data_IF_042168114823
#
_entry.id   IF_042168114823
#
_cell.length_a   1.000
_cell.length_b   1.000
_cell.length_c   1.000
_cell.angle_alpha   90.00
_cell.angle_beta   90.00
_cell.angle_gamma   90.00
#
_symmetry.space_group_name_H-M   'P 1'
#
loop_
_entity.id
_entity.type
_entity.pdbx_description
1 polymer ?
#
# COMPACT_ATOMS: atom_id res chain seq x y z
N UNK A 1 6.69 -10.00 24.47
CA UNK A 1 6.36 -8.35 24.99
C UNK A 1 5.57 -8.30 24.36
N UNK A 2 4.43 -7.76 24.95
CA UNK A 2 3.55 -6.94 24.14
C UNK A 2 3.90 -5.45 23.90
N UNK A 3 4.39 -5.12 22.64
CA UNK A 3 4.86 -3.85 22.08
C UNK A 3 3.73 -3.42 21.53
N UNK A 4 2.13 -3.61 21.83
CA UNK A 4 1.42 -2.77 22.00
C UNK A 4 1.48 -1.70 22.85
N UNK A 5 2.37 -0.12 22.35
CA UNK A 5 2.10 0.75 22.79
C UNK A 5 0.72 1.13 22.79
N UNK A 6 0.10 0.85 24.16
CA UNK A 6 -1.01 1.11 25.07
C UNK A 6 -2.15 2.42 24.27
N UNK A 7 -1.18 3.30 23.56
CA UNK A 7 -1.76 4.72 23.22
C UNK A 7 -1.63 4.40 21.21
N UNK A 8 -2.79 4.24 20.80
CA UNK A 8 -2.91 4.12 19.37
C UNK A 8 -2.27 4.82 18.46
N UNK A 9 -2.76 6.73 19.04
CA UNK A 9 -1.69 7.45 18.18
C UNK A 9 -0.44 7.64 18.81
N UNK A 10 -0.13 7.25 19.47
CA UNK A 10 1.75 7.15 19.76
C UNK A 10 2.24 5.63 18.78
N UNK A 11 1.34 4.80 18.53
CA UNK A 11 1.61 3.73 17.76
C UNK A 11 1.51 3.89 16.42
N UNK A 12 0.44 4.72 16.03
CA UNK A 12 0.69 4.88 14.39
C UNK A 12 1.80 6.42 14.35
N UNK A 13 1.61 6.85 15.26
CA UNK A 13 2.61 8.38 14.83
C UNK A 13 4.46 7.55 14.54
N UNK A 14 4.22 6.36 15.84
CA UNK A 14 5.71 5.65 15.44
C UNK A 14 5.74 4.82 14.03
N UNK A 15 4.72 3.91 13.68
CA UNK A 15 4.82 3.47 12.36
C UNK A 15 4.75 4.34 11.37
N UNK A 16 4.08 5.60 11.18
CA UNK A 16 4.53 6.69 10.33
C UNK A 16 5.82 7.16 9.80
N UNK A 17 6.42 7.75 11.07
CA UNK A 17 8.09 7.79 11.14
C UNK A 17 8.47 6.52 10.47
N UNK A 18 8.28 5.22 11.59
CA UNK A 18 9.19 4.64 10.72
C UNK A 18 9.51 4.19 9.23
N UNK A 19 8.01 3.97 9.11
CA UNK A 19 7.92 3.44 6.91
C UNK A 19 8.26 4.58 6.18
N UNK A 20 8.07 6.07 6.95
CA UNK A 20 8.60 7.12 6.17
C UNK A 20 10.23 7.27 6.30
N UNK A 21 10.66 6.85 7.20
CA UNK A 21 11.91 6.81 7.21
C UNK A 21 12.78 5.64 6.33
N UNK A 22 11.94 4.57 6.58
CA UNK A 22 12.30 3.57 5.71
C UNK A 22 12.19 3.94 3.53
N UNK A 23 11.05 4.75 3.29
CA UNK A 23 11.00 5.28 2.39
C UNK A 23 12.17 6.40 1.58
N UNK A 24 12.54 6.90 2.30
CA UNK A 24 13.19 8.09 2.59
C UNK A 24 14.48 7.66 1.92
N UNK A 25 15.16 6.67 2.83
CA UNK A 25 16.35 5.85 2.99
C UNK A 25 15.97 4.61 1.29
N UNK A 26 15.49 4.15 1.17
CA UNK A 26 15.20 3.15 -0.25
C UNK A 26 15.61 4.45 -1.32
N UNK A 27 14.81 5.68 -1.47
CA UNK A 27 14.51 6.10 -2.50
C UNK A 27 16.05 7.07 -2.90
N UNK A 28 16.67 7.79 -1.50
CA UNK A 28 17.91 8.27 -1.57
C UNK A 28 19.06 7.22 -2.11
N UNK A 29 19.12 6.06 -0.90
CA UNK A 29 20.13 5.00 -1.26
C UNK A 29 19.99 4.16 -2.31
N UNK A 30 18.65 4.27 -3.02
CA UNK A 30 18.27 3.24 -4.17
C UNK A 30 18.18 1.99 -3.37
N UNK A 31 17.83 1.33 -2.44
CA UNK A 31 17.74 0.00 -1.78
C UNK A 31 16.73 -0.08 -1.99
N UNK A 32 16.19 -1.66 -3.54
CA UNK A 32 15.01 -1.70 -3.45
C UNK A 32 13.77 -0.69 -3.38
N UNK A 33 13.76 0.35 -4.10
CA UNK A 33 12.86 1.84 -4.28
C UNK A 33 11.32 0.79 -4.09
N UNK A 34 11.16 0.13 -4.95
CA UNK A 34 10.23 -0.46 -5.52
C UNK A 34 9.25 -1.61 -4.58
N UNK A 35 10.12 -1.64 -3.96
CA UNK A 35 9.95 -2.94 -3.15
C UNK A 35 9.58 -2.42 -1.83
N UNK A 36 10.10 -1.82 -0.98
CA UNK A 36 9.65 -0.89 -0.12
C UNK A 36 8.14 0.05 -0.39
N UNK A 37 8.37 0.40 -1.71
CA UNK A 37 6.83 1.71 -1.53
C UNK A 37 5.87 0.23 -1.83
N UNK A 38 5.93 -0.72 -2.43
CA UNK A 38 5.07 -1.86 -2.19
C UNK A 38 4.63 -2.53 -0.84
N UNK A 39 5.65 -2.20 0.15
CA UNK A 39 5.19 -2.51 1.74
C UNK A 39 4.49 -1.89 2.73
N UNK A 40 4.92 -0.34 1.82
CA UNK A 40 4.55 0.85 2.94
C UNK A 40 3.36 0.44 3.43
N UNK A 41 2.00 0.42 2.60
CA UNK A 41 0.90 -0.47 3.30
C UNK A 41 0.69 -1.34 4.48
N UNK A 42 1.38 -1.97 4.38
CA UNK A 42 2.01 -3.08 5.62
C UNK A 42 1.62 -1.98 6.78
N UNK A 43 2.31 -0.93 7.21
CA UNK A 43 2.25 -0.85 8.61
C UNK A 43 0.19 -0.76 9.06
N UNK A 44 -0.70 -0.50 8.56
CA UNK A 44 -1.62 -0.52 8.40
C UNK A 44 -2.34 -1.87 8.91
N UNK A 45 -1.81 -3.21 8.65
CA UNK A 45 -2.20 -4.20 9.39
C UNK A 45 -1.94 -4.15 10.78
N UNK A 46 -0.98 -3.18 11.92
CA UNK A 46 -0.55 -3.21 12.81
C UNK A 46 -1.57 -2.43 13.51
N UNK A 47 -2.23 -1.78 12.88
CA UNK A 47 -3.38 -0.46 13.47
C UNK A 47 -4.54 -1.25 13.28
N UNK A 48 -5.29 -0.47 14.62
CA UNK A 48 -7.30 -0.57 13.93
C UNK A 48 -7.62 0.46 12.99
N UNK A 49 -8.85 0.15 12.97
CA UNK A 49 -10.02 0.23 11.54
C UNK A 49 -9.43 2.16 11.52
N UNK A 50 -9.97 2.89 12.17
CA UNK A 50 -9.71 4.29 12.35
C UNK A 50 -8.24 5.18 12.16
N UNK A 51 -7.50 3.86 12.71
CA UNK A 51 -5.98 4.59 12.59
C UNK A 51 -5.28 4.02 11.14
N UNK A 52 -5.89 3.60 10.84
CA UNK A 52 -5.71 3.03 9.31
C UNK A 52 -6.32 3.79 8.25
N UNK A 53 -6.60 4.90 8.15
CA UNK A 53 -7.02 6.15 7.16
C UNK A 53 -5.68 6.69 7.64
N UNK A 54 -5.93 7.34 9.03
CA UNK A 54 -4.80 8.41 9.59
C UNK A 54 -3.46 7.87 8.94
N UNK A 55 -2.83 6.61 8.98
CA UNK A 55 -1.59 6.44 8.70
C UNK A 55 -1.73 6.63 6.88
N UNK A 56 -2.25 6.17 6.55
CA UNK A 56 -2.78 6.32 4.93
C UNK A 56 -2.13 7.47 4.66
N UNK A 57 -2.74 8.32 4.89
CA UNK A 57 -3.14 9.51 4.71
C UNK A 57 -2.04 10.72 5.15
N UNK A 58 -1.13 10.27 6.19
CA UNK A 58 0.15 10.85 6.69
C UNK A 58 0.98 10.16 5.45
N UNK A 59 1.67 8.97 5.60
CA UNK A 59 2.57 8.52 4.47
C UNK A 59 1.86 9.32 3.19
N UNK A 60 0.89 8.98 3.08
CA UNK A 60 0.74 9.95 1.69
C UNK A 60 1.56 11.38 1.64
N UNK A 61 0.90 12.08 2.42
CA UNK A 61 1.42 13.72 2.78
C UNK A 61 3.08 13.70 2.97
N UNK A 62 3.36 13.02 3.60
CA UNK A 62 4.65 13.42 3.67
C UNK A 62 5.68 13.05 2.56
N UNK A 63 5.50 11.93 1.12
CA UNK A 63 5.79 11.55 0.60
C UNK A 63 6.10 12.29 -0.34
N UNK A 64 4.41 13.39 -0.65
CA UNK A 64 4.25 14.33 -1.56
C UNK A 64 5.15 15.42 -0.82
N UNK A 65 4.93 15.87 0.00
CA UNK A 65 5.78 17.25 0.43
C UNK A 65 7.43 16.89 0.50
N UNK A 66 7.71 15.75 0.20
CA UNK A 66 8.75 15.22 0.14
C UNK A 66 9.40 15.94 -1.14
N UNK A 67 9.02 15.82 -2.24
CA UNK A 67 9.18 16.07 -3.75
C UNK A 67 9.28 15.15 -4.90
N UNK A 68 8.33 13.78 -3.98
CA UNK A 68 7.90 12.36 -4.84
C UNK A 68 6.26 12.02 -5.03
N UNK A 69 6.09 13.81 -5.97
CA UNK A 69 4.39 13.35 -5.88
C UNK A 69 4.07 12.89 -7.24
N UNK A 70 4.32 12.33 -7.80
CA UNK A 70 3.96 11.36 -8.78
C UNK A 70 3.68 9.83 -7.84
N UNK A 71 5.26 9.58 -7.56
CA UNK A 71 4.70 8.40 -6.81
C UNK A 71 4.27 8.51 -5.12
N UNK A 72 3.85 9.07 -4.61
CA UNK A 72 2.84 9.68 -3.74
C UNK A 72 1.36 9.37 -4.14
N UNK A 73 0.94 10.01 -5.07
CA UNK A 73 0.05 9.44 -5.66
C UNK A 73 -0.25 8.39 -6.48
N UNK A 74 0.93 7.43 -7.01
CA UNK A 74 0.58 6.13 -7.54
C UNK A 74 0.32 5.27 -6.44
N UNK A 75 1.46 5.45 -5.30
CA UNK A 75 2.05 4.64 -3.84
C UNK A 75 0.42 4.71 -3.40
N UNK A 76 -0.29 5.43 -3.40
CA UNK A 76 -2.01 6.12 -2.74
C UNK A 76 -2.98 5.02 -3.47
N UNK A 77 -3.09 5.32 -4.61
CA UNK A 77 -4.16 5.53 -5.37
C UNK A 77 -3.86 3.01 -5.25
N UNK A 78 -2.54 2.64 -6.04
CA UNK A 78 -2.64 1.67 -6.01
C UNK A 78 -2.25 0.46 -5.10
N UNK A 79 -2.22 1.34 -4.15
CA UNK A 79 -1.58 0.28 -2.53
C UNK A 79 -2.35 0.33 -2.14
N UNK A 80 -2.58 1.69 -1.39
CA UNK A 80 -3.32 1.72 -0.10
C UNK A 80 -4.76 1.86 -0.13
N UNK A 81 -5.56 2.32 -1.13
CA UNK A 81 -7.07 2.00 -1.38
C UNK A 81 -7.51 0.42 -1.24
N UNK A 82 -6.72 -0.48 -2.24
CA UNK A 82 -6.99 -1.53 -1.98
C UNK A 82 -6.80 -2.38 -0.10
N UNK A 83 -5.86 -2.14 0.20
CA UNK A 83 -5.37 -2.22 1.52
C UNK A 83 -6.38 -2.13 2.31
N UNK A 84 -6.79 -0.82 2.57
CA UNK A 84 -7.98 0.26 2.91
C UNK A 84 -9.45 -0.39 3.05
N UNK A 85 -9.29 -0.97 2.11
CA UNK A 85 -10.60 -1.64 1.42
C UNK A 85 -10.99 -3.27 2.30
N UNK A 86 -9.63 -3.57 2.27
CA UNK A 86 -9.33 -4.91 2.38
C UNK A 86 -9.49 -5.15 3.94
N UNK A 87 -8.47 -4.35 4.73
CA UNK A 87 -9.40 -3.80 6.41
C UNK A 87 -10.39 -3.74 6.91
N UNK A 88 -11.09 -2.61 6.27
CA UNK A 88 -12.49 -1.72 6.76
C UNK A 88 -13.62 -2.70 6.24
N UNK A 89 -13.45 -3.63 5.47
CA UNK A 89 -14.73 -4.60 5.21
C UNK A 89 -15.11 -5.43 5.48
N UNK A 90 -15.52 -6.18 6.44
CA UNK A 90 -16.05 -7.30 7.07
C UNK A 90 -16.38 -8.79 6.07
N UNK A 91 -17.57 -8.23 5.20
CA UNK A 91 -18.17 -9.54 4.48
C UNK A 91 -16.95 -9.45 3.27
N UNK A 92 -16.58 -10.47 3.38
CA UNK A 92 -15.69 -11.41 2.08
C UNK A 92 -16.28 -10.97 0.49
N UNK A 93 -17.42 -11.14 0.46
CA UNK A 93 -17.72 -10.74 -1.24
C UNK A 93 -17.56 -9.10 -1.50
N UNK A 94 -18.20 -8.43 -0.42
CA UNK A 94 -18.58 -6.98 -0.54
C UNK A 94 -16.49 -6.67 -0.75
N UNK A 95 -15.68 -7.45 0.15
CA UNK A 95 -14.50 -6.72 0.39
C UNK A 95 -13.83 -6.61 -0.94
N UNK A 96 -14.42 -8.28 -2.12
CA UNK A 96 -13.25 -8.15 -3.04
C UNK A 96 -13.94 -7.16 -4.09
N UNK A 97 -15.57 -7.22 -4.40
CA UNK A 97 -16.33 -6.00 -4.92
C UNK A 97 -15.82 -4.74 -5.03
N UNK A 98 -15.26 -4.33 -3.84
CA UNK A 98 -14.75 -2.69 -3.58
C UNK A 98 -13.31 -3.04 -3.98
N UNK A 99 -12.40 -4.02 -3.76
CA UNK A 99 -11.38 -3.85 -4.11
C UNK A 99 -11.25 -4.03 -5.62
N UNK A 100 -11.88 -4.99 -6.33
CA UNK A 100 -11.66 -4.92 -7.78
C UNK A 100 -12.35 -3.61 -7.82
N UNK A 101 -13.40 -3.05 -7.94
CA UNK A 101 -13.82 -1.48 -8.52
C UNK A 101 -12.67 -0.56 -8.28
N UNK A 102 -12.00 -0.45 -6.76
CA UNK A 102 -11.22 0.69 -6.57
C UNK A 102 -10.04 0.36 -7.41
N UNK A 103 -9.17 -0.61 -7.89
CA UNK A 103 -8.32 -1.37 -8.09
C UNK A 103 -8.67 -0.72 -9.98
N UNK A 104 -9.95 -1.28 -10.33
CA UNK A 104 -10.20 -0.58 -11.99
C UNK A 104 -9.90 1.17 -11.84
N UNK A 105 -10.70 1.66 -11.11
CA UNK A 105 -10.93 3.16 -11.23
C UNK A 105 -9.31 3.78 -11.11
N UNK A 106 -8.33 2.83 -9.86
CA UNK A 106 -7.22 3.91 -9.47
C UNK A 106 -6.36 3.72 -10.66
N UNK A 107 -6.25 2.43 -11.26
CA UNK A 107 -5.63 2.02 -12.61
C UNK A 107 -5.97 2.87 -13.80
N UNK A 108 -7.10 3.28 -14.22
CA UNK A 108 -8.03 3.94 -15.05
C UNK A 108 -7.14 5.64 -15.31
N UNK A 109 -7.49 6.10 -13.74
CA UNK A 109 -7.25 7.72 -13.00
C UNK A 109 -5.30 7.48 -13.70
N UNK A 110 -4.88 6.49 -13.18
CA UNK A 110 -3.11 6.42 -13.67
C UNK A 110 -3.17 6.64 -14.79
N UNK A 111 -3.69 5.84 -16.02
CA UNK A 111 -3.13 5.74 -17.09
C UNK A 111 -3.85 7.02 -17.79
N UNK A 112 -4.90 7.72 -17.40
CA UNK A 112 -4.99 8.94 -17.96
C UNK A 112 -4.00 10.17 -17.62
N UNK A 113 -3.25 9.95 -16.33
CA UNK A 113 -2.80 11.17 -15.76
C UNK A 113 -1.41 10.42 -16.46
N UNK A 114 -0.89 9.24 -16.27
CA UNK A 114 0.21 9.15 -16.28
C UNK A 114 0.75 7.93 -17.50
N UNK A 115 -0.07 7.64 -18.42
CA UNK A 115 0.15 6.63 -19.53
C UNK A 115 0.76 7.04 -20.58
N UNK A 116 1.22 8.47 -20.68
CA UNK A 116 2.53 8.64 -21.49
C UNK A 116 3.83 8.37 -20.96
N UNK A 117 4.07 7.87 -19.80
CA UNK A 117 5.00 7.55 -18.78
C UNK A 117 4.98 5.78 -19.31
N UNK A 118 4.03 5.16 -19.90
CA UNK A 118 4.68 4.06 -20.24
C UNK A 118 5.02 3.53 -21.47
N UNK A 119 6.09 2.26 -21.17
CA UNK A 119 6.34 2.04 -23.02
C UNK A 119 5.40 1.79 -23.96
N UNK A 120 5.42 1.87 -25.20
CA UNK A 120 4.91 1.85 -26.50
C UNK A 120 3.88 0.41 -26.52
N UNK A 121 4.48 -0.77 -25.82
CA UNK A 121 3.99 -1.78 -25.73
C UNK A 121 3.52 -1.86 -25.00
N UNK A 122 3.21 -1.38 -23.73
CA UNK A 122 2.04 -1.07 -23.05
C UNK A 122 1.19 -0.78 -23.20
N UNK A 123 1.09 0.27 -23.82
CA UNK A 123 -0.45 0.83 -24.34
C UNK A 123 -0.93 -0.12 -25.47
N UNK A 124 -1.03 -0.38 -25.87
CA UNK A 124 -1.14 -1.62 -26.96
C UNK A 124 -2.30 -2.17 -26.24
N UNK A 125 -3.72 -1.84 -26.81
CA UNK A 125 -4.61 -2.17 -26.39
C UNK A 125 -5.27 -3.87 -25.81
N UNK A 126 -4.36 -4.58 -26.12
CA UNK A 126 -4.23 -6.22 -25.91
C UNK A 126 -3.64 -6.38 -24.38
N UNK A 127 -2.46 -5.21 -24.62
CA UNK A 127 -1.60 -5.93 -23.15
C UNK A 127 -1.91 -4.83 -22.49
N UNK A 128 -2.43 -4.25 -22.25
CA UNK A 128 -2.74 -2.94 -21.60
C UNK A 128 -4.34 -3.93 -20.82
N UNK A 129 -4.99 -4.10 -21.47
CA UNK A 129 -6.12 -4.83 -21.13
C UNK A 129 -5.50 -6.44 -20.03
N UNK A 130 -4.42 -6.89 -20.58
CA UNK A 130 -3.88 -7.91 -19.66
C UNK A 130 -2.78 -7.26 -18.08
N UNK A 131 -2.91 -6.42 -18.37
CA UNK A 131 -2.26 -5.45 -17.13
C UNK A 131 -3.27 -5.20 -16.20
N UNK A 132 -3.75 -4.81 -17.18
CA UNK A 132 -5.51 -4.02 -15.55
C UNK A 132 -6.16 -5.56 -15.42
N UNK A 133 -6.11 -6.26 -15.59
CA UNK A 133 -6.55 -7.80 -15.22
C UNK A 133 -5.75 -8.71 -14.66
N UNK A 134 -4.48 -8.17 -14.45
CA UNK A 134 -3.12 -8.63 -13.74
C UNK A 134 -3.30 -7.77 -12.32
N UNK A 135 -3.32 -6.78 -12.67
CA UNK A 135 -3.22 -5.44 -11.59
C UNK A 135 -4.96 -5.85 -10.55
N UNK A 136 -5.47 -5.94 -11.07
CA UNK A 136 -7.14 -6.27 -10.20
C UNK A 136 -6.59 -7.70 -9.57
N UNK A 137 -6.18 -8.72 -10.08
CA UNK A 137 -6.19 -10.00 -9.82
C UNK A 137 -4.96 -10.05 -8.84
N UNK A 138 -3.50 -8.99 -8.83
CA UNK A 138 -3.22 -8.96 -7.84
C UNK A 138 -3.68 -8.09 -6.57
N UNK A 139 -4.18 -7.03 -6.68
CA UNK A 139 -4.73 -6.05 -5.91
C UNK A 139 -5.92 -7.13 -4.86
N UNK A 140 -6.65 -8.05 -5.24
CA UNK A 140 -7.37 -9.03 -4.87
C UNK A 140 -6.23 -10.22 -3.71
N UNK A 141 -5.30 -10.41 -4.34
CA UNK A 141 -4.48 -11.33 -2.96
C UNK A 141 -3.26 -10.58 -2.74
N UNK A 142 -3.00 -9.20 -2.61
CA UNK A 142 -1.90 -8.32 -2.11
C UNK A 142 -2.32 -8.43 -0.26
N UNK A 143 -3.25 -7.88 -0.18
CA UNK A 143 -4.05 -7.74 1.44
C UNK A 143 -3.59 -9.04 1.91
N UNK A 144 -3.75 -10.22 1.32
CA UNK A 144 -3.59 -11.55 2.42
C UNK A 144 -1.91 -11.69 2.08
N UNK A 145 -1.15 -11.48 1.41
CA UNK A 145 0.16 -11.54 1.42
C UNK A 145 0.82 -10.69 2.41
N UNK A 146 -0.15 -9.47 2.18
CA UNK A 146 0.53 -8.52 3.63
C UNK A 146 0.34 -9.31 5.15
N UNK A 147 -1.19 -9.61 5.31
CA UNK A 147 -1.32 -10.05 6.20
C UNK A 147 -1.08 -11.42 6.57
N UNK A 148 0.05 -12.06 5.60
CA UNK A 148 1.02 -13.07 6.09
C UNK A 148 2.05 -13.05 6.29
N UNK A 149 2.73 -11.90 5.89
CA UNK A 149 3.96 -11.32 6.12
C UNK A 149 4.00 -10.57 7.31
N UNK A 150 2.44 -10.04 8.02
CA UNK A 150 2.51 -9.18 9.06
C UNK A 150 2.65 -10.68 10.43
N UNK A 151 2.15 -11.60 10.09
CA UNK A 151 2.22 -12.93 11.08
C UNK A 151 3.65 -13.35 11.38
N UNK A 152 4.33 -13.68 9.95
CA UNK A 152 5.59 -13.98 10.10
C UNK A 152 6.82 -13.27 10.96
N UNK A 153 6.55 -12.21 10.60
CA UNK A 153 6.74 -11.04 11.15
C UNK A 153 6.76 -11.18 12.97
N UNK A 154 5.76 -10.77 13.42
CA UNK A 154 5.36 -11.23 14.56
C UNK A 154 5.36 -12.19 15.60
N UNK A 155 5.71 -13.42 14.05
CA UNK A 155 6.12 -15.06 15.01
C UNK A 155 7.74 -14.93 15.18
N UNK A 156 8.00 -14.35 14.19
CA UNK A 156 10.03 -13.77 14.51
C UNK A 156 10.04 -13.18 15.64
N UNK A 157 9.57 -11.90 15.41
CA UNK A 157 9.66 -11.37 17.00
C UNK A 157 9.50 -11.85 18.60
N UNK A 158 8.19 -13.07 18.31
CA UNK A 158 7.93 -13.75 19.66
C UNK A 158 8.84 -14.36 19.96
N UNK A 159 10.18 -14.96 18.94
CA UNK A 159 10.75 -16.52 18.76
C UNK A 159 12.15 -15.65 19.36
N UNK A 160 12.33 -14.23 19.32
CA UNK A 160 13.78 -13.97 19.54
C UNK A 160 13.91 -13.02 20.42
N UNK A 161 12.48 -12.97 20.79
CA UNK A 161 12.12 -11.61 21.87
C UNK A 161 11.83 -12.75 23.43
#
# INVERSE_FOLDING_TARGET
MNFRIKNPTINTAFLVIFFFLLYLVSRYFRIAPTVISLLLPLGNFFLSQRYTLVFSLSIFFLIFISGFIIEAIGIFLLFFIPIISFININKKILKHTFITLFAAIDFYIMYIFFGELLPDIATQKLILSIIIIAYILFSNIYGYLLKKLKNEIETLFRKFL
#
